data_IF_455288466510
#
_entry.id   IF_455288466510
#
_cell.length_a   1.000
_cell.length_b   1.000
_cell.length_c   1.000
_cell.angle_alpha   90.00
_cell.angle_beta   90.00
_cell.angle_gamma   90.00
#
_symmetry.space_group_name_H-M   'P 1'
#
loop_
_entity.id
_entity.type
_entity.pdbx_description
1 polymer ?
#
# COMPACT_ATOMS: atom_id res chain seq x y z
N UNK A 1 16.48 7.84 19.07
CA UNK A 1 17.62 9.08 19.88
C UNK A 1 17.85 10.00 18.66
N UNK A 2 17.80 10.84 18.87
CA UNK A 2 18.58 11.98 17.81
C UNK A 2 20.04 12.40 18.29
N UNK A 3 20.59 12.42 17.41
CA UNK A 3 22.30 13.20 17.67
C UNK A 3 22.45 14.38 17.28
N UNK A 4 22.52 15.45 18.21
CA UNK A 4 23.25 16.85 17.46
C UNK A 4 24.16 16.71 17.00
N UNK A 5 24.52 17.48 15.98
CA UNK A 5 26.29 17.60 15.33
C UNK A 5 26.25 18.90 15.55
N UNK A 6 27.53 19.53 16.57
CA UNK A 6 27.18 21.01 16.31
C UNK A 6 28.93 21.49 15.67
N UNK A 7 28.74 22.39 14.78
CA UNK A 7 29.94 22.89 14.00
C UNK A 7 29.81 24.54 14.26
N UNK A 8 31.03 24.92 14.68
CA UNK A 8 31.89 26.08 14.68
C UNK A 8 31.95 27.00 13.03
N UNK A 9 31.31 27.71 12.51
CA UNK A 9 32.34 28.47 11.78
C UNK A 9 32.07 30.25 12.19
N UNK A 10 33.03 30.63 11.91
CA UNK A 10 33.00 32.28 11.91
C UNK A 10 32.45 33.20 12.91
N UNK A 11 32.27 32.54 14.60
CA UNK A 11 32.13 32.36 15.74
C UNK A 11 30.14 32.27 15.53
N UNK A 12 29.92 31.24 14.74
CA UNK A 12 28.34 31.22 14.42
C UNK A 12 27.95 29.84 14.98
N UNK A 13 27.56 29.01 15.63
CA UNK A 13 27.19 27.92 16.10
C UNK A 13 25.54 27.20 15.17
N UNK A 14 26.21 26.54 14.30
CA UNK A 14 24.82 25.56 13.66
C UNK A 14 24.65 24.67 14.28
N UNK A 15 23.55 24.15 14.49
CA UNK A 15 23.06 22.94 14.90
C UNK A 15 22.69 21.99 13.59
N UNK A 16 22.44 20.72 13.11
CA UNK A 16 22.00 20.31 12.50
C UNK A 16 20.93 18.98 13.18
N UNK A 17 20.02 18.29 13.26
CA UNK A 17 19.20 17.89 13.79
C UNK A 17 19.57 16.40 12.83
N UNK A 18 19.75 15.36 13.37
CA UNK A 18 20.72 13.97 13.02
C UNK A 18 19.47 13.05 13.53
N UNK A 19 18.99 12.32 12.03
CA UNK A 19 18.04 11.01 12.86
C UNK A 19 18.77 9.81 11.68
N UNK A 20 18.68 9.08 12.30
CA UNK A 20 19.41 7.57 12.56
C UNK A 20 17.96 6.73 11.99
N UNK A 21 17.61 6.00 10.89
CA UNK A 21 16.96 5.09 10.99
C UNK A 21 16.95 3.56 11.88
N UNK A 22 16.18 3.44 12.66
CA UNK A 22 16.08 2.18 13.31
C UNK A 22 15.97 0.84 12.51
N UNK A 23 16.28 -0.40 12.42
CA UNK A 23 16.50 -1.40 12.14
C UNK A 23 14.99 -1.83 11.51
N UNK A 24 13.29 -1.33 12.56
CA UNK A 24 12.29 -1.46 12.11
C UNK A 24 11.91 -1.02 10.81
N UNK A 25 12.57 0.07 10.45
CA UNK A 25 12.46 1.10 9.54
C UNK A 25 13.15 0.43 8.46
N UNK A 26 13.88 -0.96 8.22
CA UNK A 26 14.85 -1.24 7.07
C UNK A 26 14.16 -1.75 5.55
N UNK A 27 13.54 -1.80 5.63
CA UNK A 27 12.74 -2.59 4.15
C UNK A 27 11.42 -1.88 4.28
N UNK A 28 11.28 -0.90 3.81
CA UNK A 28 10.07 0.24 2.96
C UNK A 28 10.25 0.32 1.73
N UNK A 29 9.22 -0.18 0.82
CA UNK A 29 9.33 -0.06 -0.50
C UNK A 29 8.61 1.09 -1.64
N UNK A 30 9.05 1.77 -2.34
CA UNK A 30 8.60 2.33 -3.23
C UNK A 30 8.01 2.11 -4.52
N UNK A 31 6.70 2.35 -4.54
CA UNK A 31 6.61 1.80 -5.80
C UNK A 31 5.09 2.10 -6.12
N UNK A 32 5.24 2.12 -7.45
CA UNK A 32 4.45 2.57 -8.83
C UNK A 32 3.41 2.14 -8.84
N UNK A 33 2.09 2.75 -8.56
CA UNK A 33 0.94 3.20 -8.71
C UNK A 33 0.49 2.41 -10.07
N UNK A 34 -0.36 1.74 -10.55
CA UNK A 34 -0.52 1.30 -11.59
C UNK A 34 -2.32 1.75 -12.27
N UNK A 35 -2.35 2.40 -11.25
CA UNK A 35 -4.26 3.23 -11.40
C UNK A 35 -5.40 2.34 -10.67
N UNK A 36 -6.77 3.19 -10.75
CA UNK A 36 -7.53 2.99 -10.30
C UNK A 36 -8.50 1.89 -10.79
N UNK A 37 -8.60 1.51 -9.40
CA UNK A 37 -9.85 0.30 -9.13
C UNK A 37 -11.03 0.59 -8.71
N UNK A 38 -12.22 0.68 -9.02
CA UNK A 38 -12.43 -0.30 -10.40
C UNK A 38 -12.44 0.37 -11.67
N UNK A 39 -12.29 -0.33 -12.87
CA UNK A 39 -11.86 -0.03 -13.77
C UNK A 39 -10.32 -0.18 -14.39
N UNK A 40 -9.64 -0.69 -13.43
CA UNK A 40 -8.10 -0.82 -14.00
C UNK A 40 -8.16 -2.18 -15.07
N UNK A 41 -7.41 -1.64 -16.21
CA UNK A 41 -7.41 -3.05 -17.05
C UNK A 41 -6.04 -3.66 -16.57
N UNK A 42 -5.84 -5.09 -17.39
CA UNK A 42 -4.78 -5.99 -16.97
C UNK A 42 -3.11 -5.18 -17.82
N UNK A 43 -3.84 -4.69 -18.70
CA UNK A 43 -2.22 -3.90 -19.21
C UNK A 43 -1.80 -2.60 -17.61
N UNK A 44 -2.60 -1.88 -17.51
CA UNK A 44 -2.34 -0.87 -16.41
C UNK A 44 -1.65 -1.51 -15.62
N UNK A 45 -2.17 -2.83 -14.77
CA UNK A 45 -1.88 -3.08 -14.20
C UNK A 45 -0.27 -3.92 -13.86
N UNK A 46 -0.20 -4.42 -15.44
CA UNK A 46 1.27 -4.71 -15.73
C UNK A 46 1.88 -3.62 -16.28
N UNK A 47 1.52 -2.11 -16.46
CA UNK A 47 2.55 -0.62 -16.73
C UNK A 47 3.58 -0.76 -15.90
N UNK A 48 3.87 -0.91 -14.70
CA UNK A 48 4.39 0.05 -13.54
C UNK A 48 5.83 -1.04 -13.26
N UNK A 49 6.74 -0.60 -13.47
CA UNK A 49 8.16 -1.56 -12.62
C UNK A 49 8.33 -1.65 -11.51
N UNK A 50 9.05 -3.14 -11.58
CA UNK A 50 8.94 -3.41 -9.74
C UNK A 50 9.93 -3.89 -9.40
N UNK A 51 10.67 -2.25 -8.74
CA UNK A 51 12.20 -2.64 -8.05
C UNK A 51 12.23 -3.31 -7.20
N UNK A 52 13.76 -4.13 -6.55
CA UNK A 52 14.05 -5.05 -5.49
C UNK A 52 13.71 -3.29 -3.98
N UNK A 53 13.59 -4.05 -3.35
CA UNK A 53 13.83 -3.12 -1.77
C UNK A 53 16.11 -3.02 -1.68
N UNK A 54 16.07 -2.05 -1.17
CA UNK A 54 16.89 -1.22 -0.79
C UNK A 54 17.61 -2.13 -0.13
N UNK A 55 18.70 -2.48 -0.22
CA UNK A 55 20.06 -2.95 0.77
C UNK A 55 20.45 -2.49 2.24
N UNK A 56 20.69 -2.75 3.23
CA UNK A 56 20.68 -2.68 4.61
C UNK A 56 21.56 -1.55 4.47
N UNK A 57 21.50 -0.21 4.83
CA UNK A 57 22.31 0.71 4.88
C UNK A 57 22.31 1.41 3.70
N UNK A 58 21.40 1.28 2.57
CA UNK A 58 21.09 1.92 1.73
C UNK A 58 19.87 2.49 1.55
N UNK A 59 19.96 3.81 0.91
CA UNK A 59 18.44 4.50 0.05
C UNK A 59 18.17 4.28 -1.10
N UNK A 60 17.00 3.74 -1.18
CA UNK A 60 16.19 3.68 -3.07
C UNK A 60 15.79 5.37 -2.70
N UNK A 61 16.06 5.94 -3.97
CA UNK A 61 15.24 7.24 -5.09
C UNK A 61 14.89 6.94 -5.86
N UNK A 62 13.73 7.42 -5.72
CA UNK A 62 12.69 8.20 -7.35
C UNK A 62 12.72 9.29 -7.54
N UNK A 63 13.43 9.32 -8.80
CA UNK A 63 13.69 11.00 -9.75
C UNK A 63 12.55 10.94 -10.85
N UNK A 64 11.57 11.72 -10.32
CA UNK A 64 10.73 11.33 -11.95
C UNK A 64 10.61 12.14 -12.79
N UNK A 65 10.84 11.21 -13.99
CA UNK A 65 11.47 11.76 -15.28
C UNK A 65 10.48 12.69 -15.89
N UNK A 66 10.99 13.79 -16.34
CA UNK A 66 9.78 14.76 -16.44
C UNK A 66 8.92 15.02 -17.93
N UNK A 67 9.76 13.41 -18.89
CA UNK A 67 9.45 13.26 -20.34
C UNK A 67 8.51 11.87 -20.51
N UNK A 68 8.88 11.49 -19.11
CA UNK A 68 7.97 9.64 -18.56
C UNK A 68 6.65 10.03 -18.11
N UNK A 69 6.06 8.99 -18.10
CA UNK A 69 4.46 8.96 -17.93
C UNK A 69 4.44 9.13 -16.52
N UNK A 70 3.61 10.09 -15.89
CA UNK A 70 3.84 10.73 -14.19
C UNK A 70 3.16 9.42 -13.70
N UNK A 71 3.80 8.15 -13.80
CA UNK A 71 3.32 6.97 -12.82
C UNK A 71 3.29 7.40 -11.17
N UNK A 72 1.98 7.82 -10.66
CA UNK A 72 2.38 8.18 -9.06
C UNK A 72 2.94 7.23 -8.33
N UNK A 73 3.94 7.56 -7.65
CA UNK A 73 4.38 6.40 -6.70
C UNK A 73 3.80 6.76 -5.12
N UNK A 74 3.81 5.65 -4.26
CA UNK A 74 3.54 5.41 -3.08
C UNK A 74 4.94 4.79 -2.32
N UNK A 75 4.94 5.18 -0.93
CA UNK A 75 5.97 4.57 -0.03
C UNK A 75 5.37 3.80 0.88
N UNK A 76 5.52 2.42 0.89
CA UNK A 76 5.14 1.52 1.85
C UNK A 76 6.14 1.12 3.01
N UNK A 77 5.57 1.23 4.56
CA UNK A 77 6.58 1.19 5.73
C UNK A 77 6.74 -0.22 5.36
N UNK A 78 8.14 -0.39 6.28
CA UNK A 78 8.73 -1.50 6.32
C UNK A 78 8.32 -2.59 7.21
N UNK A 79 7.50 -3.67 6.65
CA UNK A 79 7.22 -4.53 7.56
C UNK A 79 7.49 -5.96 6.60
N UNK A 80 7.58 -7.03 7.41
CA UNK A 80 7.80 -8.47 6.84
C UNK A 80 6.73 -8.60 5.85
N UNK A 81 6.12 -8.52 5.87
CA UNK A 81 5.01 -8.78 4.69
C UNK A 81 5.46 -7.96 3.28
N UNK A 82 5.74 -7.00 3.90
CA UNK A 82 6.04 -5.72 2.38
C UNK A 82 7.37 -6.02 1.95
N UNK A 83 8.56 -6.05 2.65
CA UNK A 83 9.50 -7.49 2.09
C UNK A 83 9.82 -8.60 1.78
N UNK A 84 8.66 -9.12 2.27
CA UNK A 84 8.47 -10.72 1.29
C UNK A 84 8.22 -10.57 0.00
N UNK A 85 7.28 -9.53 -0.31
CA UNK A 85 6.41 -9.35 -1.44
C UNK A 85 7.71 -9.56 -2.33
N UNK A 86 7.58 -10.48 -3.91
CA UNK A 86 8.29 -10.91 -4.34
C UNK A 86 7.85 -9.28 -6.21
N UNK A 87 6.95 -9.50 -6.48
CA UNK A 87 6.92 -8.42 -7.75
C UNK A 87 5.66 -7.33 -7.42
N UNK A 88 6.02 -6.26 -5.89
CA UNK A 88 5.02 -5.54 -5.74
C UNK A 88 4.56 -4.23 -6.72
N UNK A 89 3.26 -3.70 -6.55
CA UNK A 89 2.19 -2.96 -7.38
C UNK A 89 1.23 -2.49 -6.29
N UNK A 90 1.13 -0.97 -6.82
CA UNK A 90 0.23 -0.37 -5.42
C UNK A 90 -0.78 0.04 -6.73
N UNK A 91 -2.04 -0.13 -6.25
CA UNK A 91 -3.78 -0.26 -6.84
C UNK A 91 -4.12 0.90 -6.10
N UNK A 92 -4.56 2.27 -6.39
CA UNK A 92 -5.64 2.94 -5.18
C UNK A 92 -7.09 2.18 -5.90
N UNK A 93 -7.40 1.70 -4.84
CA UNK A 93 -9.03 0.94 -4.51
C UNK A 93 -9.95 1.77 -4.19
N UNK A 94 -11.31 1.54 -4.73
CA UNK A 94 -12.52 2.44 -3.86
C UNK A 94 -12.87 1.58 -2.72
N UNK A 95 -12.59 1.63 -1.37
CA UNK A 95 -12.70 0.78 -0.14
C UNK A 95 -14.17 -0.22 -0.30
N UNK A 96 -15.48 0.21 -0.89
CA UNK A 96 -16.26 -0.22 -1.28
C UNK A 96 -16.37 -1.48 -2.06
N UNK A 97 -15.92 -1.01 -3.16
CA UNK A 97 -15.54 -1.84 -4.42
C UNK A 97 -14.96 -3.38 -3.56
N UNK A 98 -13.70 -3.09 -3.01
CA UNK A 98 -13.21 -4.23 -2.57
C UNK A 98 -13.68 -4.51 -1.16
N UNK A 99 -14.94 -4.16 -0.44
CA UNK A 99 -15.24 -5.15 0.60
C UNK A 99 -14.91 -4.23 1.97
N UNK A 100 -14.45 -3.43 1.92
CA UNK A 100 -13.67 -3.20 3.09
C UNK A 100 -14.85 -2.11 3.96
N UNK A 101 -15.19 -2.73 5.38
CA UNK A 101 -15.79 -1.64 5.71
C UNK A 101 -15.61 -0.67 6.66
N UNK A 102 -16.24 0.34 5.99
CA UNK A 102 -15.88 1.44 6.53
C UNK A 102 -16.72 1.93 7.46
N UNK A 103 -16.82 3.31 9.11
CA UNK A 103 -17.58 3.91 9.61
C UNK A 103 -18.78 4.63 8.82
N UNK A 104 -20.07 4.48 8.98
CA UNK A 104 -21.10 4.71 8.30
C UNK A 104 -21.34 6.82 8.44
N UNK A 105 -20.71 6.96 9.40
CA UNK A 105 -20.31 8.72 9.53
C UNK A 105 -19.44 9.09 8.04
N UNK A 106 -18.72 8.29 7.14
CA UNK A 106 -17.95 8.61 5.96
C UNK A 106 -19.56 8.62 5.03
N UNK A 107 -19.71 9.84 4.61
CA UNK A 107 -20.72 10.36 3.36
C UNK A 107 -20.20 9.76 2.03
N UNK A 108 -18.82 9.85 1.87
CA UNK A 108 -18.20 9.36 0.42
C UNK A 108 -17.56 8.17 0.28
N UNK A 109 -17.42 7.60 -0.36
CA UNK A 109 -16.24 6.43 -0.50
C UNK A 109 -14.72 6.84 -0.36
N UNK A 110 -14.06 5.85 0.18
CA UNK A 110 -12.71 6.57 0.60
C UNK A 110 -11.61 5.49 -0.09
N UNK A 111 -10.92 6.55 -0.95
CA UNK A 111 -9.85 5.80 -1.55
C UNK A 111 -8.72 5.25 -0.37
N UNK A 112 -8.41 3.79 -0.79
CA UNK A 112 -7.50 2.91 -0.01
C UNK A 112 -6.44 2.38 -1.07
N UNK A 113 -5.15 2.17 -0.65
CA UNK A 113 -4.03 1.81 -0.86
C UNK A 113 -3.61 0.31 -0.96
N UNK A 114 -4.05 -0.01 -2.34
CA UNK A 114 -3.49 -2.25 -2.16
C UNK A 114 -2.09 -2.20 -2.70
N UNK A 115 -1.61 -2.76 -1.79
CA UNK A 115 -0.35 -3.36 -2.05
C UNK A 115 -0.63 -4.99 -2.68
N UNK A 116 -0.22 -4.85 -3.65
CA UNK A 116 -0.60 -6.56 -4.57
C UNK A 116 1.02 -7.18 -4.85
N UNK A 117 0.99 -8.82 -4.68
CA UNK A 117 2.18 -9.04 -5.15
C UNK A 117 1.64 -9.94 -6.97
N UNK A 118 2.30 -9.07 -7.95
CA UNK A 118 1.96 -10.04 -9.36
C UNK A 118 2.61 -11.39 -9.58
N UNK A 119 3.52 -11.91 -8.62
CA UNK A 119 4.02 -13.09 -8.71
C UNK A 119 3.30 -13.92 -8.03
N UNK A 120 2.83 -13.73 -7.08
CA UNK A 120 1.56 -14.96 -6.48
C UNK A 120 -0.15 -15.11 -7.10
N UNK A 121 0.03 -15.97 -7.99
CA UNK A 121 -0.74 -16.77 -8.33
C UNK A 121 -1.90 -18.12 -8.14
N UNK A 122 -1.60 -18.11 -6.76
CA UNK A 122 -1.98 -18.97 -6.05
C UNK A 122 -3.10 -18.61 -5.63
N UNK A 123 -4.49 -19.97 -5.77
CA UNK A 123 -5.90 -19.74 -5.33
C UNK A 123 -5.49 -20.43 -3.45
N UNK A 124 -6.01 -19.15 -2.84
CA UNK A 124 -5.83 -19.02 -1.36
C UNK A 124 -7.14 -18.65 -0.59
N UNK A 125 -8.16 -19.64 -0.17
CA UNK A 125 -9.15 -19.58 0.36
C UNK A 125 -9.06 -18.06 1.80
N UNK A 126 -9.89 -17.22 1.10
CA UNK A 126 -9.89 -15.94 2.61
C UNK A 126 -8.83 -15.29 2.41
N UNK A 127 -8.61 -14.83 1.34
CA UNK A 127 -7.46 -14.13 0.81
C UNK A 127 -7.90 -13.03 -0.68
N UNK A 128 -7.57 -12.00 -0.66
CA UNK A 128 -7.88 -11.16 -1.68
C UNK A 128 -6.84 -11.39 -3.05
N UNK A 129 -7.75 -11.72 -3.85
CA UNK A 129 -7.19 -12.45 -5.46
C UNK A 129 -7.14 -11.03 -6.16
N UNK A 130 -6.11 -11.13 -7.43
CA UNK A 130 -6.50 -10.10 -8.08
C UNK A 130 -6.25 -11.12 -9.33
N UNK A 131 -7.46 -10.89 -10.49
CA UNK A 131 -8.43 -11.78 -11.56
C UNK A 131 -8.36 -11.30 -12.63
N UNK A 132 -8.89 -12.03 -13.46
CA UNK A 132 -8.90 -11.36 -14.71
C UNK A 132 -9.38 -12.40 -15.52
N UNK A 133 -10.50 -11.79 -16.45
CA UNK A 133 -11.22 -13.10 -17.79
C UNK A 133 -9.80 -12.99 -19.13
N UNK A 134 -8.90 -12.06 -18.99
CA UNK A 134 -8.40 -12.26 -20.45
C UNK A 134 -7.42 -10.87 -20.50
N UNK A 135 -6.32 -10.42 -21.52
CA UNK A 135 -5.77 -10.21 -21.45
C UNK A 135 -6.19 -8.52 -21.49
N UNK A 136 -7.07 -8.25 -22.38
CA UNK A 136 -7.94 -7.15 -22.36
C UNK A 136 -8.68 -6.62 -21.47
N UNK A 137 -8.97 -7.66 -20.66
CA UNK A 137 -10.10 -7.29 -19.43
C UNK A 137 -9.78 -6.07 -18.21
N UNK A 138 -10.80 -5.67 -17.84
CA UNK A 138 -10.66 -5.41 -16.62
C UNK A 138 -9.94 -6.47 -15.63
N UNK A 139 -9.35 -5.93 -14.63
CA UNK A 139 -8.83 -6.65 -13.09
C UNK A 139 -9.88 -6.57 -12.14
N UNK A 140 -10.15 -7.80 -11.55
CA UNK A 140 -11.21 -7.83 -10.27
C UNK A 140 -10.42 -8.01 -9.18
N UNK A 141 -10.86 -7.44 -7.86
CA UNK A 141 -10.08 -8.03 -6.60
C UNK A 141 -11.75 -8.06 -5.67
N UNK A 142 -11.18 -9.16 -5.07
CA UNK A 142 -12.38 -10.40 -4.62
C UNK A 142 -11.60 -11.31 -3.72
N UNK A 143 -12.28 -12.10 -2.73
CA UNK A 143 -11.92 -13.34 -1.74
C UNK A 143 -13.01 -14.64 -1.89
N UNK A 144 -12.41 -14.98 -2.34
CA UNK A 144 -13.52 -16.53 -2.38
C UNK A 144 -13.25 -18.00 -1.72
N UNK A 145 -14.36 -18.38 -1.56
CA UNK A 145 -14.36 -19.16 -0.42
C UNK A 145 -14.05 -20.83 -0.89
N UNK A 146 -13.97 -20.94 -2.50
CA UNK A 146 -13.48 -21.98 -3.20
C UNK A 146 -13.50 -21.11 -4.72
N UNK A 147 -12.14 -22.17 -5.72
CA UNK A 147 -11.93 -21.65 -6.89
C UNK A 147 -13.42 -22.09 -7.74
N UNK A 148 -14.23 -22.73 -7.59
CA UNK A 148 -15.33 -22.59 -7.62
C UNK A 148 -16.22 -20.75 -7.95
N UNK A 149 -16.38 -20.39 -7.12
CA UNK A 149 -17.19 -19.47 -6.75
C UNK A 149 -16.23 -17.78 -7.19
N UNK A 150 -14.91 -18.07 -8.14
CA UNK A 150 -14.24 -17.34 -9.07
C UNK A 150 -15.40 -17.57 -10.28
N UNK A 151 -15.14 -15.91 -11.16
CA UNK A 151 -15.66 -16.05 -12.28
C UNK A 151 -15.29 -16.70 -13.14
N UNK A 152 -16.44 -17.75 -14.18
CA UNK A 152 -15.71 -18.74 -15.11
C UNK A 152 -14.67 -18.17 -16.03
N UNK A 153 -13.43 -19.29 -16.57
CA UNK A 153 -12.55 -18.30 -17.34
C UNK A 153 -11.86 -17.68 -16.26
N UNK A 154 -11.85 -17.17 -15.40
CA UNK A 154 -11.18 -16.21 -14.86
C UNK A 154 -9.60 -17.03 -14.47
N UNK A 155 -8.20 -16.31 -14.48
CA UNK A 155 -6.94 -16.09 -13.96
C UNK A 155 -6.72 -15.63 -13.11
N UNK A 156 -5.66 -16.14 -12.12
CA UNK A 156 -5.32 -15.51 -10.97
C UNK A 156 -4.26 -14.65 -11.43
N UNK A 157 -4.14 -13.35 -11.78
CA UNK A 157 -2.62 -12.02 -12.01
C UNK A 157 -1.83 -11.41 -10.55
N UNK A 158 -2.58 -12.19 -9.60
CA UNK A 158 -1.15 -11.32 -8.16
C UNK A 158 -2.30 -11.88 -7.29
N UNK A 159 -1.64 -11.57 -6.17
CA UNK A 159 -2.96 -11.78 -4.55
C UNK A 159 -2.59 -10.20 -3.73
N UNK A 160 -3.38 -9.63 -3.06
CA UNK A 160 -3.62 -8.46 -2.01
C UNK A 160 -2.74 -9.10 -0.65
N UNK A 161 -1.89 -8.26 -0.36
CA UNK A 161 -0.61 -8.50 0.72
C UNK A 161 -1.10 -7.41 1.74
N UNK A 162 -1.70 -6.75 1.63
CA UNK A 162 -1.94 -5.84 2.66
C UNK A 162 -3.02 -4.34 1.89
N UNK A 163 -3.50 -3.93 2.49
CA UNK A 163 -4.45 -2.35 2.23
C UNK A 163 -3.81 -1.46 3.42
N UNK A 164 -3.95 -0.15 2.86
CA UNK A 164 -3.34 1.06 3.43
C UNK A 164 -4.75 2.34 3.28
N UNK A 165 -4.96 2.36 4.55
CA UNK A 165 -6.05 3.25 4.80
C UNK A 165 -5.56 4.68 5.52
N UNK A 166 -5.75 5.61 4.50
CA UNK A 166 -5.67 6.85 4.72
C UNK A 166 -6.28 7.25 5.89
N UNK A 167 -5.61 8.40 6.95
CA UNK A 167 -5.97 8.25 8.32
C UNK A 167 -7.21 9.60 8.01
N UNK A 168 -8.34 9.17 8.49
CA UNK A 168 -9.81 9.83 8.45
C UNK A 168 -10.05 10.52 9.88
N UNK A 169 -10.61 11.65 10.15
CA UNK A 169 -11.00 12.51 11.24
C UNK A 169 -11.88 11.35 12.25
N UNK A 170 -12.67 10.28 11.72
CA UNK A 170 -13.27 9.28 12.59
C UNK A 170 -12.81 8.35 13.26
N UNK A 171 -11.09 8.65 13.03
CA UNK A 171 -10.09 7.45 13.45
C UNK A 171 -9.47 8.19 14.49
N UNK A 172 -10.11 9.44 14.75
CA UNK A 172 -9.17 9.82 16.15
C UNK A 172 -9.10 9.15 17.15
N UNK A 173 -8.06 9.01 18.17
CA UNK A 173 -8.88 8.08 19.41
C UNK A 173 -9.73 9.15 20.46
N UNK A 174 -10.46 8.67 20.50
CA UNK A 174 -11.51 9.07 21.46
C UNK A 174 -10.64 9.21 23.18
N UNK A 175 -10.93 10.14 23.88
CA UNK A 175 -10.16 9.78 25.09
C UNK A 175 -10.38 8.73 26.11
N UNK A 176 -11.84 8.62 26.03
CA UNK A 176 -12.29 7.27 26.49
C UNK A 176 -11.86 5.78 26.12
N UNK A 177 -10.49 4.88 26.55
CA UNK A 177 -10.90 3.31 26.23
C UNK A 177 -12.01 3.11 25.55
N UNK A 178 -11.58 1.61 24.73
CA UNK A 178 -12.81 0.76 24.42
C UNK A 178 -13.32 0.23 25.44
N UNK A 179 -13.12 0.39 26.75
CA UNK A 179 -13.91 -0.29 27.80
C UNK A 179 -14.95 0.80 28.60
N UNK A 180 -14.94 2.36 28.24
CA UNK A 180 -16.41 3.20 29.21
C UNK A 180 -17.71 3.09 27.62
N UNK A 181 -18.61 2.08 27.45
CA UNK A 181 -19.83 2.16 27.28
C UNK A 181 -20.57 1.64 28.34
N UNK A 182 -20.21 2.82 29.58
CA UNK A 182 -20.51 2.69 30.59
C UNK A 182 -22.53 3.78 30.63
N UNK A 183 -23.27 2.72 30.50
CA UNK A 183 -24.02 2.88 30.45
C UNK A 183 -25.06 4.46 30.37
N UNK A 184 -26.48 4.39 29.90
CA UNK A 184 -27.79 5.06 30.42
C UNK A 184 -29.01 4.59 29.68
N UNK A 185 -29.83 3.65 30.31
CA UNK A 185 -31.10 4.16 30.35
C UNK A 185 -32.02 4.64 29.05
#
# INVERSE_FOLDING_TARGET
>A
MGLIITRHFLDQTFFVSLITMLEIHRKKKQLQVAGMYPGLTVSEFYGPSSDDAAETGQWTYDFSDPDGPQMGTVAFEGSPLVAATVDPVAVVCEHTSIGIPMPDILAEPVDVISLIDRSDKSFDERKFLVTSTGPDSEISIGAYTSKKDMPEGSEIVGRVIMVQIPWLPCMQKKKSGFMEDDALY
#
